data_IF_866817139494
#
_entry.id   IF_866817139494
#
_cell.length_a   1.000
_cell.length_b   1.000
_cell.length_c   1.000
_cell.angle_alpha   90.00
_cell.angle_beta   90.00
_cell.angle_gamma   90.00
#
_symmetry.space_group_name_H-M   'P 1'
#
loop_
_entity.id
_entity.type
_entity.pdbx_description
1 polymer ?
#
# COMPACT_ATOMS: atom_id res chain seq x y z
N UNK A 1 0.87 1.78 4.63
CA UNK A 1 -0.29 1.83 6.42
C UNK A 1 0.30 0.48 6.74
N UNK A 2 0.36 0.17 7.51
CA UNK A 2 1.45 -1.10 8.27
C UNK A 2 0.14 -1.78 9.80
N UNK A 3 -0.26 -2.89 9.60
CA UNK A 3 -0.82 -3.17 10.64
C UNK A 3 0.66 -3.75 11.61
N UNK A 4 -0.24 -2.91 13.10
CA UNK A 4 0.71 -2.77 14.51
C UNK A 4 0.88 -3.62 15.58
N UNK A 5 1.41 -4.63 15.74
CA UNK A 5 0.82 -5.67 16.97
C UNK A 5 0.50 -5.09 18.26
N UNK A 6 -0.06 -4.82 19.30
CA UNK A 6 -0.75 -4.33 20.32
C UNK A 6 0.75 -4.66 21.30
N UNK A 7 1.09 -5.54 21.18
CA UNK A 7 2.02 -6.14 22.54
C UNK A 7 3.31 -5.54 22.24
N UNK A 8 3.87 -4.36 21.17
CA UNK A 8 5.24 -3.85 20.92
C UNK A 8 4.88 -2.77 20.78
N UNK A 9 3.97 -1.92 20.32
CA UNK A 9 3.57 -0.65 19.99
C UNK A 9 4.57 0.33 21.00
N UNK A 10 5.00 0.07 22.12
CA UNK A 10 5.71 1.16 22.69
C UNK A 10 7.14 0.62 22.51
N UNK A 11 7.65 -0.20 21.89
CA UNK A 11 9.03 -0.67 21.88
C UNK A 11 9.13 -0.10 20.29
N UNK A 12 8.01 0.20 19.27
CA UNK A 12 8.25 0.62 17.86
C UNK A 12 9.00 2.25 18.21
N UNK A 13 10.84 1.94 17.39
CA UNK A 13 10.98 3.32 17.01
C UNK A 13 10.52 4.28 16.76
N UNK A 14 11.04 5.45 17.35
CA UNK A 14 10.08 6.78 17.14
C UNK A 14 9.41 7.24 17.92
N UNK A 15 8.67 8.57 17.53
CA UNK A 15 7.79 9.01 18.44
C UNK A 15 6.16 8.92 17.42
N UNK A 16 5.53 8.44 18.86
CA UNK A 16 4.53 8.38 18.87
C UNK A 16 3.38 9.45 18.90
N UNK A 17 2.52 9.81 17.83
CA UNK A 17 2.15 11.10 17.81
C UNK A 17 0.67 11.08 17.98
N UNK A 18 -0.22 11.96 18.87
CA UNK A 18 -1.57 12.21 18.21
C UNK A 18 -2.24 12.72 17.30
N UNK A 19 -3.30 12.07 16.81
CA UNK A 19 -3.82 13.14 15.46
C UNK A 19 -3.61 14.48 15.91
N UNK A 20 -3.80 15.25 16.82
CA UNK A 20 -3.70 17.41 16.95
C UNK A 20 -2.22 17.09 17.05
N UNK A 21 -1.38 16.43 17.97
CA UNK A 21 -0.26 17.16 18.50
C UNK A 21 1.17 17.41 17.17
N UNK A 22 1.59 18.25 17.34
CA UNK A 22 2.31 19.06 16.80
C UNK A 22 4.01 18.17 16.56
N UNK A 23 4.29 17.96 15.41
CA UNK A 23 5.98 18.01 14.71
C UNK A 23 6.03 19.17 13.80
N UNK A 24 7.73 19.48 13.99
CA UNK A 24 8.45 20.17 13.45
C UNK A 24 9.13 19.22 12.06
N UNK A 25 8.90 19.66 10.83
CA UNK A 25 9.44 19.15 9.73
C UNK A 25 9.42 20.00 7.91
N UNK A 26 10.73 19.67 7.56
CA UNK A 26 10.55 20.69 6.23
C UNK A 26 11.67 19.95 5.61
N UNK A 27 11.38 19.17 3.90
CA UNK A 27 12.45 19.08 3.37
C UNK A 27 11.77 19.52 1.80
N UNK A 28 13.27 20.32 1.71
CA UNK A 28 13.34 21.50 -0.01
C UNK A 28 14.74 21.06 -0.29
N UNK A 29 14.72 21.40 -1.61
CA UNK A 29 16.23 21.35 -2.48
C UNK A 29 17.04 22.22 -1.36
N UNK A 30 18.52 21.60 -1.30
CA UNK A 30 19.13 22.74 -0.62
C UNK A 30 19.51 22.62 0.79
N UNK A 31 18.34 21.56 1.46
CA UNK A 31 19.12 21.21 2.40
C UNK A 31 20.05 20.01 2.44
N UNK A 32 21.12 19.68 3.37
CA UNK A 32 22.02 19.06 3.08
C UNK A 32 21.97 17.53 3.27
N UNK A 33 20.79 16.75 3.84
CA UNK A 33 20.54 15.47 3.89
C UNK A 33 19.77 15.34 2.48
N UNK A 34 19.23 16.64 1.33
CA UNK A 34 18.51 16.20 0.46
C UNK A 34 18.75 14.80 -0.22
N UNK A 35 17.79 13.71 -0.81
CA UNK A 35 17.57 12.70 -1.27
C UNK A 35 18.51 11.69 -0.32
N UNK A 36 19.05 11.92 0.83
CA UNK A 36 19.63 10.99 1.01
C UNK A 36 18.43 9.70 1.63
N UNK A 37 17.71 9.88 1.97
CA UNK A 37 16.07 9.05 2.57
C UNK A 37 16.34 7.91 1.18
N UNK A 38 16.43 8.53 -0.38
CA UNK A 38 15.88 7.39 -0.90
C UNK A 38 17.04 6.64 -1.71
N UNK A 39 17.20 6.03 -0.51
CA UNK A 39 18.86 5.06 -0.30
C UNK A 39 18.39 3.86 0.54
N UNK A 40 18.70 2.69 -0.01
CA UNK A 40 18.70 1.34 1.08
C UNK A 40 17.31 1.04 1.96
N UNK A 41 16.49 1.18 0.93
CA UNK A 41 14.96 1.49 1.38
C UNK A 41 14.15 -0.18 1.62
N UNK A 42 13.73 -0.42 2.22
CA UNK A 42 12.39 -1.53 2.19
C UNK A 42 11.11 -0.53 2.25
N UNK A 43 11.58 -0.07 0.88
CA UNK A 43 10.15 0.23 0.91
C UNK A 43 8.64 -0.19 0.12
N UNK A 44 7.79 -0.76 0.93
CA UNK A 44 6.39 -0.90 0.61
C UNK A 44 5.95 -0.37 -0.29
N UNK A 45 5.36 -1.84 -1.26
CA UNK A 45 4.15 -1.00 -2.22
C UNK A 45 3.40 -1.63 -2.00
N UNK A 46 2.13 -0.42 -1.57
CA UNK A 46 0.60 -1.11 -1.84
C UNK A 46 -0.13 -1.44 -2.69
N UNK A 47 -1.13 -1.74 -3.11
CA UNK A 47 -1.67 -1.92 -3.99
C UNK A 47 -2.03 -0.73 -5.31
N UNK A 48 -2.93 0.28 -4.41
CA UNK A 48 -2.46 1.44 -5.07
C UNK A 48 -1.12 1.83 -5.37
N UNK A 49 -0.18 2.13 -4.92
CA UNK A 49 1.12 2.64 -5.13
C UNK A 49 1.59 1.77 -7.03
N UNK A 50 0.98 0.43 -6.50
CA UNK A 50 1.18 -0.19 -8.24
C UNK A 50 0.66 0.36 -9.27
N UNK A 51 -0.89 0.97 -9.01
CA UNK A 51 -1.80 1.14 -9.88
C UNK A 51 -1.12 2.85 -10.52
N UNK A 52 -0.67 3.42 -9.19
CA UNK A 52 0.02 4.92 -9.74
C UNK A 52 1.18 4.54 -10.77
N UNK A 53 1.78 3.85 -9.91
CA UNK A 53 3.20 3.57 -10.79
C UNK A 53 3.49 2.91 -12.57
N UNK A 54 2.61 2.01 -12.46
CA UNK A 54 2.33 1.43 -13.60
C UNK A 54 1.93 2.10 -14.79
N UNK A 55 1.21 3.20 -14.19
CA UNK A 55 0.24 4.29 -15.19
C UNK A 55 1.30 5.75 -15.64
N UNK A 56 1.88 6.06 -14.72
CA UNK A 56 2.93 6.78 -14.63
C UNK A 56 4.12 6.63 -15.85
N UNK A 57 4.23 5.20 -15.51
CA UNK A 57 5.50 4.73 -16.19
C UNK A 57 4.64 3.79 -17.68
N UNK A 58 3.56 4.07 -18.22
CA UNK A 58 2.84 3.30 -19.39
C UNK A 58 3.18 1.94 -19.40
N UNK A 59 3.45 1.12 -18.20
CA UNK A 59 3.18 -0.55 -19.15
C UNK A 59 2.02 -1.09 -18.08
N UNK A 60 2.04 -2.56 -17.91
CA UNK A 60 1.21 -3.00 -17.62
C UNK A 60 1.86 -3.10 -15.76
N UNK A 61 0.71 -3.98 -15.00
CA UNK A 61 0.80 -4.23 -13.09
C UNK A 61 2.08 -5.08 -13.34
N UNK A 62 1.58 -6.23 -14.41
CA UNK A 62 2.51 -7.25 -14.62
C UNK A 62 3.81 -7.14 -14.95
N UNK A 63 4.27 -6.05 -15.50
CA UNK A 63 5.29 -5.76 -16.43
C UNK A 63 6.15 -5.39 -15.06
N UNK A 64 5.41 -4.05 -14.34
CA UNK A 64 5.53 -3.26 -13.04
C UNK A 64 6.36 -3.83 -12.15
N UNK A 65 5.30 -5.31 -12.07
CA UNK A 65 6.12 -6.18 -10.76
C UNK A 65 7.21 -6.89 -11.32
N UNK A 66 7.48 -7.39 -12.38
CA UNK A 66 7.98 -8.45 -12.85
C UNK A 66 9.57 -7.32 -12.91
N UNK A 67 9.53 -6.10 -13.10
CA UNK A 67 10.90 -4.71 -13.45
C UNK A 67 11.27 -4.42 -12.09
N UNK A 68 10.62 -3.69 -11.44
CA UNK A 68 10.39 -2.34 -10.72
C UNK A 68 9.97 -3.18 -9.38
N UNK A 69 9.67 -4.45 -8.56
CA UNK A 69 9.41 -4.75 -7.64
C UNK A 69 10.17 -5.63 -7.06
N UNK A 70 9.88 -6.26 -5.94
CA UNK A 70 10.07 -7.67 -5.09
C UNK A 70 9.30 -8.37 -4.25
N UNK A 71 8.88 -9.59 -5.21
CA UNK A 71 7.52 -9.76 -4.15
C UNK A 71 8.43 -10.64 -2.91
N UNK A 72 8.11 -10.63 -1.76
CA UNK A 72 8.75 -11.25 -0.76
C UNK A 72 7.46 -12.37 0.17
N UNK A 73 7.59 -12.75 0.68
CA UNK A 73 6.88 -13.62 1.73
C UNK A 73 7.66 -13.62 2.93
N UNK A 74 7.26 -13.00 3.86
CA UNK A 74 8.58 -13.00 4.97
C UNK A 74 7.75 -14.07 5.80
N UNK A 75 9.10 -14.57 7.08
CA UNK A 75 8.92 -15.81 7.83
C UNK A 75 7.71 -15.56 8.29
N UNK A 76 6.64 -16.46 8.80
CA UNK A 76 5.13 -16.20 9.39
C UNK A 76 4.09 -15.16 8.94
N UNK A 77 4.37 -14.96 7.87
CA UNK A 77 3.46 -13.98 6.96
C UNK A 77 2.89 -15.45 6.43
N UNK A 78 1.55 -14.65 5.93
CA UNK A 78 0.56 -15.76 5.10
C UNK A 78 0.48 -14.87 3.70
N UNK A 79 0.42 -13.96 3.45
CA UNK A 79 0.29 -13.17 2.31
C UNK A 79 1.92 -12.44 1.78
N UNK A 80 2.52 -12.11 0.69
CA UNK A 80 3.44 -11.55 0.71
C UNK A 80 3.88 -10.24 0.43
N UNK A 81 4.50 -9.17 0.86
CA UNK A 81 4.58 -8.48 0.43
C UNK A 81 5.25 -7.78 -0.49
N UNK A 82 5.17 -6.62 -1.61
CA UNK A 82 5.47 -5.74 -2.37
C UNK A 82 6.32 -4.56 -2.00
N UNK A 83 7.77 -4.99 -2.82
CA UNK A 83 8.66 -3.89 -2.29
C UNK A 83 9.07 -3.53 -3.59
N UNK A 84 9.73 -2.04 -3.58
CA UNK A 84 10.44 -1.48 -4.90
C UNK A 84 11.32 -2.18 -4.74
N UNK A 85 11.88 -2.57 -5.95
CA UNK A 85 13.15 -2.78 -6.08
C UNK A 85 14.23 -1.63 -6.17
N UNK A 86 15.39 -1.42 -5.29
CA UNK A 86 16.66 -0.39 -5.65
C UNK A 86 17.66 -1.05 -6.12
N UNK A 87 18.37 -0.19 -6.94
CA UNK A 87 19.34 -0.41 -8.02
C UNK A 87 20.83 -1.32 -7.45
N UNK A 88 21.36 -1.94 -8.19
CA UNK A 88 22.27 -3.02 -7.73
C UNK A 88 23.78 -2.32 -7.61
N UNK A 89 23.49 -1.10 -6.71
CA UNK A 89 24.78 -0.33 -6.81
C UNK A 89 25.07 -0.04 -5.26
N UNK A 90 26.15 0.18 -4.88
CA UNK A 90 26.79 0.28 -3.67
C UNK A 90 25.90 1.11 -2.53
N UNK A 91 25.09 1.98 -2.66
CA UNK A 91 24.16 2.72 -2.12
C UNK A 91 22.91 2.23 -2.33
N UNK A 92 22.46 1.12 -3.17
CA UNK A 92 21.30 0.61 -3.12
C UNK A 92 20.09 2.10 -3.59
N UNK A 93 20.65 3.20 -4.61
CA UNK A 93 19.87 4.31 -4.62
C UNK A 93 18.55 3.81 -5.54
N UNK A 94 17.44 4.17 -5.33
CA UNK A 94 16.00 4.45 -5.63
C UNK A 94 16.15 4.72 -7.30
N UNK A 95 15.37 3.60 -7.94
CA UNK A 95 15.22 3.92 -9.42
C UNK A 95 14.71 4.84 -10.07
N UNK A 96 14.01 5.33 -9.02
CA UNK A 96 13.54 7.12 -9.34
C UNK A 96 14.42 8.69 -8.99
N UNK A 97 15.22 7.95 -8.24
CA UNK A 97 15.82 9.23 -7.87
C UNK A 97 16.86 9.64 -8.91
N UNK A 98 16.75 11.28 -8.66
CA UNK A 98 17.76 12.13 -9.69
C UNK A 98 18.20 13.04 -8.96
N UNK A 99 19.35 13.87 -9.29
CA UNK A 99 20.12 14.81 -8.47
C UNK A 99 18.78 16.47 -7.94
N UNK A 100 17.90 16.25 -8.81
CA UNK A 100 17.08 16.99 -8.89
C UNK A 100 15.93 17.13 -7.88
N UNK A 101 15.50 15.70 -7.43
CA UNK A 101 14.71 15.20 -6.43
C UNK A 101 14.20 13.79 -7.15
N UNK A 102 12.61 13.75 -6.96
CA UNK A 102 11.73 12.11 -7.11
C UNK A 102 11.45 12.60 -8.95
N UNK A 103 11.57 11.63 -9.83
CA UNK A 103 11.48 11.57 -10.91
C UNK A 103 9.95 11.13 -11.09
N UNK A 104 9.39 10.82 -10.43
CA UNK A 104 8.07 10.38 -10.41
C UNK A 104 6.84 10.92 -8.89
N UNK A 105 7.74 12.16 -8.76
CA UNK A 105 7.34 12.86 -7.04
C UNK A 105 5.42 13.31 -7.11
N UNK A 106 4.97 13.14 -8.35
CA UNK A 106 3.60 13.40 -8.35
C UNK A 106 2.32 11.96 -7.91
N UNK A 107 3.73 10.48 -8.57
CA UNK A 107 2.96 9.35 -8.28
C UNK A 107 3.89 8.72 -7.13
N UNK A 108 4.70 9.29 -6.13
CA UNK A 108 5.93 8.54 -5.23
C UNK A 108 4.70 7.97 -4.37
N UNK A 109 5.13 6.79 -3.94
CA UNK A 109 4.46 5.66 -2.81
C UNK A 109 3.54 6.55 -1.69
N UNK A 110 2.90 5.99 -1.14
CA UNK A 110 2.52 6.16 0.13
C UNK A 110 3.16 6.24 1.62
N UNK A 111 4.32 5.27 1.54
CA UNK A 111 5.28 5.04 2.39
C UNK A 111 5.89 6.69 2.34
N UNK A 112 6.27 7.28 0.66
CA UNK A 112 7.50 8.18 0.39
C UNK A 112 6.55 9.70 0.59
N UNK A 113 4.90 9.48 0.25
CA UNK A 113 4.73 10.61 0.71
C UNK A 113 4.33 10.85 1.93
N UNK A 114 4.06 9.98 2.90
CA UNK A 114 3.96 10.54 4.16
C UNK A 114 5.70 10.46 4.87
N UNK A 115 6.68 10.37 4.81
CA UNK A 115 7.58 10.73 5.41
C UNK A 115 7.97 12.16 5.68
N UNK A 116 8.34 12.25 6.99
CA UNK A 116 9.27 10.93 8.09
C UNK A 116 8.11 10.36 8.99
N UNK A 117 6.69 10.75 8.41
CA UNK A 117 5.41 10.08 9.08
C UNK A 117 5.27 8.56 8.93
N UNK A 118 5.47 7.59 9.69
CA UNK A 118 4.80 5.99 9.59
C UNK A 118 3.64 6.24 9.97
N UNK A 119 2.50 5.83 9.65
CA UNK A 119 0.99 5.51 9.39
C UNK A 119 0.75 3.88 9.87
N UNK A 120 0.17 3.75 10.89
CA UNK A 120 -0.37 2.09 11.40
C UNK A 120 -1.46 1.81 11.21
N UNK A 121 -2.30 0.77 11.14
CA UNK A 121 -3.30 0.91 11.76
C UNK A 121 -3.68 -0.24 13.11
N UNK A 122 -4.67 -0.23 14.00
CA UNK A 122 -4.64 -0.98 15.16
C UNK A 122 -6.07 -1.51 14.76
N UNK A 123 -6.38 -2.52 14.95
CA UNK A 123 -7.93 -3.21 15.01
C UNK A 123 -8.03 -3.81 16.23
N UNK A 124 -9.31 -3.19 16.70
CA UNK A 124 -9.75 -3.76 18.17
C UNK A 124 -10.66 -4.51 17.44
N UNK A 125 -10.73 -5.84 17.78
CA UNK A 125 -11.61 -6.97 17.39
C UNK A 125 -12.96 -6.96 18.30
N UNK A 126 -13.05 -6.70 19.23
CA UNK A 126 -14.14 -6.27 20.61
C UNK A 126 -14.99 -5.18 20.13
N UNK A 127 -14.51 -4.07 19.37
CA UNK A 127 -15.18 -2.86 18.99
C UNK A 127 -15.49 -3.16 17.71
N UNK A 128 -15.13 -3.74 16.89
CA UNK A 128 -15.33 -3.83 15.54
C UNK A 128 -14.33 -2.49 14.65
N UNK A 129 -13.28 -1.67 15.67
CA UNK A 129 -12.58 -0.26 15.01
C UNK A 129 -11.56 -0.19 14.35
N UNK A 130 -10.98 0.43 13.37
CA UNK A 130 -9.76 0.45 13.49
C UNK A 130 -8.89 1.85 14.24
N UNK A 131 -7.99 1.88 14.63
CA UNK A 131 -7.43 2.98 15.01
C UNK A 131 -6.01 3.78 14.47
N UNK A 132 -6.23 4.47 13.92
CA UNK A 132 -4.87 5.18 13.13
C UNK A 132 -3.91 5.66 14.32
N UNK A 133 -2.38 5.26 13.77
CA UNK A 133 -1.20 4.88 14.92
C UNK A 133 -0.44 6.18 13.67
N UNK A 134 0.50 6.96 14.69
CA UNK A 134 1.34 8.28 14.10
C UNK A 134 2.53 7.78 14.58
N UNK A 135 3.47 7.23 13.60
CA UNK A 135 4.71 6.97 14.24
C UNK A 135 5.71 8.54 13.53
N UNK A 136 6.08 9.20 14.13
CA UNK A 136 7.02 10.41 13.52
C UNK A 136 8.53 9.89 13.93
N UNK A 137 9.27 9.53 12.65
CA UNK A 137 10.63 8.47 12.72
C UNK A 137 11.20 8.98 11.57
N UNK A 138 11.88 10.43 11.49
CA UNK A 138 13.22 10.31 11.07
C UNK A 138 14.16 9.74 10.74
N UNK A 139 15.08 9.31 10.30
CA UNK A 139 16.23 8.86 10.40
C UNK A 139 17.10 10.02 11.06
N UNK A 140 18.56 9.16 11.63
CA UNK A 140 19.44 10.46 12.60
C UNK A 140 19.97 11.35 11.38
N UNK A 141 20.05 11.13 10.47
CA UNK A 141 20.68 11.76 9.37
C UNK A 141 19.82 12.73 8.73
N UNK A 142 18.70 12.79 9.04
CA UNK A 142 17.76 14.00 8.56
C UNK A 142 17.66 15.12 8.97
N UNK A 143 17.76 15.72 8.51
CA UNK A 143 17.98 17.55 8.76
C UNK A 143 16.74 18.66 8.78
N UNK A 144 15.55 17.66 8.52
CA UNK A 144 13.96 18.20 8.59
C UNK A 144 13.85 18.71 9.75
N UNK A 145 13.39 17.54 10.73
CA UNK A 145 13.16 17.98 12.38
C UNK A 145 13.53 19.28 12.56
N UNK A 146 14.57 19.53 12.05
CA UNK A 146 15.47 20.79 12.69
C UNK A 146 15.01 22.09 11.64
N UNK A 147 14.08 21.66 11.04
CA UNK A 147 13.37 23.35 10.13
C UNK A 147 12.20 23.77 11.28
N UNK A 148 11.91 25.30 10.53
CA UNK A 148 10.93 25.90 11.43
C UNK A 148 9.65 25.44 11.14
N UNK A 149 8.82 24.78 10.57
CA UNK A 149 8.01 24.37 9.84
C UNK A 149 7.27 23.79 10.63
N UNK A 150 5.99 23.61 11.03
CA UNK A 150 4.96 23.24 12.22
C UNK A 150 4.14 22.38 11.48
N UNK A 151 3.49 20.97 11.78
CA UNK A 151 2.41 20.48 11.14
C UNK A 151 2.17 19.63 12.56
N UNK A 152 0.30 19.13 12.04
CA UNK A 152 -0.19 17.76 12.79
C UNK A 152 -0.20 16.81 11.78
N UNK A 153 -0.46 15.25 12.67
CA UNK A 153 -0.36 14.17 11.77
C UNK A 153 -1.51 14.50 10.38
N UNK A 154 -3.02 14.89 10.76
CA UNK A 154 -4.06 15.36 9.92
C UNK A 154 -3.26 16.71 9.10
N UNK A 155 -2.50 17.57 9.39
CA UNK A 155 -2.50 18.42 8.82
C UNK A 155 -0.71 17.94 7.48
N UNK A 156 -0.68 17.21 7.73
CA UNK A 156 0.85 16.33 6.65
C UNK A 156 0.18 15.91 5.61
N UNK A 157 -0.64 15.20 6.14
CA UNK A 157 -1.87 14.55 4.65
C UNK A 157 -2.75 15.17 4.30
N UNK A 158 -2.69 16.53 4.03
CA UNK A 158 -3.80 17.44 3.81
C UNK A 158 -3.64 17.68 2.06
N UNK A 159 -2.49 16.60 1.45
CA UNK A 159 -2.54 17.13 -0.05
C UNK A 159 -3.92 16.45 -0.79
N UNK A 160 -4.68 16.98 -1.85
CA UNK A 160 -6.04 16.41 -2.29
C UNK A 160 -5.95 15.20 -2.90
N UNK A 161 -4.44 14.84 -3.23
CA UNK A 161 -4.19 13.37 -3.75
C UNK A 161 -4.25 12.17 -2.78
N UNK A 162 -3.57 12.97 -1.44
CA UNK A 162 -3.88 11.68 -0.22
C UNK A 162 -4.83 12.00 0.07
N UNK A 163 -6.04 11.78 0.27
CA UNK A 163 -7.28 11.51 0.37
C UNK A 163 -7.38 9.94 -0.48
N UNK A 164 -7.30 9.67 -1.38
CA UNK A 164 -7.50 8.78 -2.38
C UNK A 164 -6.17 7.45 -1.99
N UNK A 165 -5.37 8.06 -1.52
CA UNK A 165 -4.13 7.05 -1.20
C UNK A 165 -4.45 6.52 0.20
N UNK A 166 -4.80 7.36 1.33
CA UNK A 166 -5.32 7.49 2.64
C UNK A 166 -6.46 5.95 2.52
N UNK A 167 -7.96 6.71 1.80
CA UNK A 167 -8.73 5.54 2.07
C UNK A 167 -8.17 4.02 1.38
N UNK A 168 -7.72 4.16 -0.18
CA UNK A 168 -6.99 2.71 -0.69
C UNK A 168 -6.04 1.79 0.21
N UNK A 169 -5.36 2.74 0.99
CA UNK A 169 -4.53 1.78 1.54
C UNK A 169 -4.93 1.74 3.17
N UNK A 170 -5.94 2.38 3.54
CA UNK A 170 -6.66 1.72 5.25
C UNK A 170 -7.93 0.37 4.60
N UNK A 171 -8.47 0.19 3.25
CA UNK A 171 -9.29 -0.46 3.15
C UNK A 171 -8.01 -1.77 2.45
N UNK A 172 -6.95 -1.44 2.24
CA UNK A 172 -6.11 -2.62 2.37
C UNK A 172 -5.32 -3.01 3.34
N UNK A 173 -5.11 -2.05 4.06
CA UNK A 173 -4.77 -2.10 5.72
C UNK A 173 -5.99 -3.23 6.42
N UNK A 174 -6.81 -3.10 5.99
CA UNK A 174 -8.08 -4.02 6.93
C UNK A 174 -8.22 -5.03 6.38
N UNK A 175 -8.13 -5.74 4.87
CA UNK A 175 -7.60 -6.62 4.36
C UNK A 175 -6.81 -7.16 4.80
N UNK A 176 -5.45 -6.79 5.06
CA UNK A 176 -4.23 -7.62 5.35
C UNK A 176 -4.39 -7.72 6.33
N UNK A 177 -4.75 -7.16 7.52
CA UNK A 177 -5.14 -7.53 8.78
C UNK A 177 -6.24 -9.56 8.86
N UNK A 178 -6.96 -9.61 7.90
CA UNK A 178 -7.31 -10.81 7.84
C UNK A 178 -5.93 -11.91 7.53
N UNK A 179 -5.37 -11.48 6.88
CA UNK A 179 -3.66 -12.60 6.52
C UNK A 179 -3.03 -12.95 8.38
N UNK A 180 -3.46 -12.05 8.81
CA UNK A 180 -2.93 -12.55 10.45
C UNK A 180 -3.08 -14.22 10.88
N UNK A 181 -4.02 -14.39 9.75
CA UNK A 181 -4.46 -16.08 10.32
C UNK A 181 -4.09 -17.14 8.78
N UNK A 182 -3.45 -17.89 9.06
CA UNK A 182 -3.88 -18.74 7.49
C UNK A 182 -4.93 -18.72 6.68
N UNK A 183 -5.25 -18.52 5.63
CA UNK A 183 -6.42 -18.92 5.12
C UNK A 183 -6.35 -19.93 3.75
N UNK A 184 -4.99 -20.15 3.44
CA UNK A 184 -4.79 -20.81 2.34
C UNK A 184 -5.05 -22.67 2.66
N UNK A 185 -5.24 -23.07 4.19
CA UNK A 185 -5.23 -24.18 4.13
C UNK A 185 -4.35 -25.34 3.72
N UNK A 186 -4.26 -26.07 3.55
CA UNK A 186 -3.64 -27.07 2.76
C UNK A 186 -2.72 -27.00 0.99
N UNK A 187 -3.31 -26.18 0.24
CA UNK A 187 -2.74 -25.47 -0.42
C UNK A 187 -1.79 -24.46 -0.13
N UNK A 188 -1.29 -23.99 0.77
CA UNK A 188 -0.47 -23.11 1.01
C UNK A 188 -0.12 -21.90 0.40
N UNK A 189 0.57 -20.71 0.78
CA UNK A 189 0.92 -19.54 0.31
C UNK A 189 1.62 -19.45 -1.04
N UNK A 190 1.86 -20.60 -1.71
CA UNK A 190 2.00 -20.68 -3.24
C UNK A 190 0.79 -21.18 -4.10
N UNK A 191 -0.20 -21.69 -3.10
CA UNK A 191 -1.18 -22.60 -4.02
C UNK A 191 -2.00 -21.40 -4.92
N UNK A 192 -2.98 -22.15 -5.89
CA UNK A 192 -4.16 -21.21 -6.25
C UNK A 192 -4.70 -20.21 -6.08
N UNK A 193 -5.20 -20.30 -4.75
CA UNK A 193 -6.30 -19.39 -4.11
C UNK A 193 -5.04 -17.97 -4.06
N UNK A 194 -3.78 -18.40 -3.03
CA UNK A 194 -3.00 -17.35 -3.05
C UNK A 194 -2.37 -16.76 -4.23
N UNK A 195 -2.23 -17.20 -5.07
CA UNK A 195 -2.04 -16.21 -6.96
C UNK A 195 -3.29 -15.70 -7.23
N UNK A 196 -4.19 -16.68 -6.83
CA UNK A 196 -5.71 -15.48 -7.77
C UNK A 196 -5.75 -14.30 -6.84
N UNK A 197 -5.79 -14.49 -5.27
CA UNK A 197 -5.75 -12.99 -4.23
C UNK A 197 -4.63 -12.12 -4.92
N UNK A 198 -3.13 -12.67 -4.84
CA UNK A 198 -2.51 -11.51 -5.54
C UNK A 198 -2.89 -10.98 -6.82
N UNK A 199 -2.72 -12.04 -7.44
CA UNK A 199 -3.41 -11.47 -8.87
C UNK A 199 -4.87 -10.20 -8.82
N UNK A 200 -5.60 -10.08 -7.71
CA UNK A 200 -6.78 -9.08 -7.49
C UNK A 200 -6.32 -8.25 -6.70
N UNK A 201 -5.28 -7.98 -6.28
CA UNK A 201 -4.96 -6.93 -5.52
C UNK A 201 -3.72 -6.35 -6.71
N UNK A 202 -2.96 -6.80 -6.66
CA UNK A 202 -1.56 -6.37 -7.29
C UNK A 202 -1.54 -6.65 -8.57
N UNK A 203 -1.76 -7.55 -9.19
CA UNK A 203 -1.98 -7.76 -10.83
C UNK A 203 -3.32 -7.20 -11.73
N UNK A 204 -3.69 -5.75 -11.35
CA UNK A 204 -4.93 -5.59 -11.78
C UNK A 204 -5.21 -5.47 -13.01
N UNK A 205 -4.33 -5.17 -13.94
CA UNK A 205 -4.67 -5.73 -15.31
C UNK A 205 -4.71 -7.07 -15.86
N UNK A 206 -4.00 -8.42 -15.20
CA UNK A 206 -4.31 -9.38 -15.24
C UNK A 206 -5.74 -10.14 -14.74
N UNK A 207 -6.27 -8.74 -13.20
CA UNK A 207 -6.84 -9.39 -12.87
C UNK A 207 -8.15 -8.70 -13.63
N UNK A 208 -8.37 -7.51 -14.38
CA UNK A 208 -9.42 -6.75 -15.30
C UNK A 208 -9.35 -8.43 -16.43
N UNK A 209 -8.33 -8.35 -17.56
CA UNK A 209 -8.53 -9.97 -17.97
C UNK A 209 -9.19 -10.81 -17.47
N UNK A 210 -8.80 -11.44 -16.33
CA UNK A 210 -9.67 -12.72 -15.98
C UNK A 210 -11.24 -12.06 -15.35
N UNK A 211 -11.58 -10.99 -15.41
CA UNK A 211 -12.76 -10.39 -14.93
C UNK A 211 -13.54 -9.95 -16.15
N UNK A 212 -13.35 -10.21 -16.69
CA UNK A 212 -13.72 -10.09 -18.43
C UNK A 212 -13.79 -10.73 -19.57
N UNK A 213 -12.65 -11.44 -19.53
CA UNK A 213 -12.53 -12.76 -20.85
C UNK A 213 -12.30 -14.08 -20.29
N UNK A 214 -13.13 -14.56 -18.90
CA UNK A 214 -13.46 -15.63 -18.37
C UNK A 214 -14.58 -15.37 -18.24
N UNK A 215 -15.02 -16.74 -17.57
CA UNK A 215 -16.45 -17.18 -17.39
C UNK A 215 -16.76 -16.41 -15.63
N UNK A 216 -15.68 -15.74 -15.49
CA UNK A 216 -16.27 -14.90 -13.99
C UNK A 216 -17.69 -14.21 -13.98
N UNK A 217 -17.81 -13.21 -14.94
CA UNK A 217 -19.24 -12.64 -15.15
C UNK A 217 -20.34 -13.65 -15.30
N UNK A 218 -20.18 -14.82 -16.11
CA UNK A 218 -21.50 -15.79 -15.77
C UNK A 218 -21.69 -16.52 -14.87
N UNK A 219 -20.67 -16.63 -13.49
CA UNK A 219 -20.63 -17.26 -12.63
C UNK A 219 -21.61 -16.32 -11.28
N UNK A 220 -20.75 -15.15 -11.61
CA UNK A 220 -20.71 -14.05 -10.72
C UNK A 220 -22.16 -13.10 -11.04
N UNK A 221 -23.39 -12.89 -10.24
CA UNK A 221 -23.92 -11.62 -10.64
C UNK A 221 -23.35 -10.21 -9.73
N UNK A 222 -22.68 -9.31 -10.89
CA UNK A 222 -22.64 -7.77 -10.23
C UNK A 222 -23.37 -7.00 -10.94
N UNK A 223 -23.29 -5.86 -9.91
CA UNK A 223 -23.98 -4.48 -10.28
C UNK A 223 -23.81 -4.13 -11.42
N UNK A 224 -24.48 -3.42 -12.57
CA UNK A 224 -24.40 -3.45 -13.87
C UNK A 224 -23.24 -2.02 -13.96
N UNK A 225 -23.86 -1.03 -13.20
CA UNK A 225 -23.45 -0.13 -12.89
C UNK A 225 -21.17 -0.33 -12.90
N UNK A 226 -21.57 -1.11 -11.82
CA UNK A 226 -19.89 -1.24 -11.54
C UNK A 226 -19.25 -2.37 -12.37
N UNK A 227 -19.78 -2.87 -13.32
CA UNK A 227 -18.74 -3.68 -14.32
C UNK A 227 -18.34 -2.31 -15.55
N UNK A 228 -19.46 -1.87 -15.63
CA UNK A 228 -18.57 -0.34 -16.53
C UNK A 228 -17.94 0.68 -15.99
N UNK A 229 -17.96 0.40 -14.46
CA UNK A 229 -16.65 1.39 -14.14
C UNK A 229 -15.26 0.58 -14.18
N UNK A 230 -15.47 -0.84 -13.21
CA UNK A 230 -14.10 -1.42 -13.51
C UNK A 230 -13.44 -1.97 -14.86
N UNK A 231 -14.13 -1.54 -16.20
CA UNK A 231 -13.99 -1.85 -16.83
C UNK A 231 -12.91 -0.88 -17.15
N UNK A 232 -12.70 0.53 -17.30
CA UNK A 232 -12.21 1.70 -17.22
C UNK A 232 -11.44 2.11 -15.99
N UNK A 233 -11.77 1.88 -15.05
CA UNK A 233 -11.14 2.72 -14.10
C UNK A 233 -10.42 1.74 -13.00
N UNK A 234 -8.75 1.84 -12.94
CA UNK A 234 -8.26 0.86 -11.91
C UNK A 234 -8.84 0.63 -10.54
N UNK A 235 -8.85 1.96 -9.39
CA UNK A 235 -9.44 2.06 -8.64
C UNK A 235 -10.64 0.82 -8.46
N UNK A 236 -12.00 1.41 -9.35
CA UNK A 236 -12.99 0.37 -8.81
C UNK A 236 -13.03 -0.81 -8.96
N UNK A 237 -12.09 -1.21 -10.35
CA UNK A 237 -11.63 -2.64 -10.16
C UNK A 237 -10.97 -3.43 -9.00
N UNK A 238 -9.74 -2.15 -8.44
CA UNK A 238 -9.02 -2.87 -7.12
C UNK A 238 -9.71 -3.00 -5.92
N UNK A 239 -10.56 -2.03 -5.54
CA UNK A 239 -11.79 -2.44 -4.87
C UNK A 239 -12.90 -3.26 -4.95
N UNK A 240 -13.05 -3.81 -5.70
CA UNK A 240 -14.11 -4.91 -6.24
C UNK A 240 -12.96 -5.99 -5.92
N UNK A 241 -11.64 -6.22 -6.25
CA UNK A 241 -10.69 -7.14 -6.11
C UNK A 241 -10.92 -7.42 -4.42
N UNK A 242 -10.34 -6.36 -3.77
CA UNK A 242 -10.33 -6.10 -2.29
C UNK A 242 -11.83 -7.01 -1.90
N UNK A 243 -13.00 -6.54 -2.06
CA UNK A 243 -14.18 -7.59 -1.67
C UNK A 243 -14.01 -8.92 -2.39
N UNK A 244 -13.40 -9.09 -3.34
CA UNK A 244 -13.73 -10.48 -4.07
C UNK A 244 -12.68 -11.21 -3.59
N UNK A 245 -11.66 -11.09 -2.65
CA UNK A 245 -10.73 -11.91 -1.76
C UNK A 245 -11.22 -12.10 -0.51
N UNK A 246 -11.95 -11.16 -0.03
CA UNK A 246 -12.99 -11.19 1.12
C UNK A 246 -13.83 -12.39 0.66
N UNK A 247 -14.34 -12.54 0.06
CA UNK A 247 -15.51 -13.42 -0.21
C UNK A 247 -14.85 -14.70 -0.60
N UNK A 248 -13.71 -14.59 -1.36
CA UNK A 248 -13.02 -16.32 -2.18
C UNK A 248 -12.64 -16.64 -0.58
N UNK A 249 -11.78 -16.01 0.43
CA UNK A 249 -10.90 -16.87 1.17
C UNK A 249 -11.80 -16.72 2.22
N UNK A 250 -12.46 -15.94 3.03
CA UNK A 250 -13.61 -16.07 4.40
C UNK A 250 -14.97 -15.84 4.05
N UNK A 251 -15.04 -15.99 2.76
CA UNK A 251 -16.65 -15.97 2.89
C UNK A 251 -17.86 -14.77 3.16
N UNK A 252 -17.00 -13.99 3.36
CA UNK A 252 -17.38 -12.58 3.65
C UNK A 252 -18.06 -11.53 2.66
N UNK A 253 -19.40 -11.52 2.65
CA UNK A 253 -20.02 -11.17 1.60
C UNK A 253 -20.01 -9.81 1.56
N UNK A 254 -20.17 -9.56 -0.26
CA UNK A 254 -20.07 -8.20 -0.76
C UNK A 254 -21.59 -7.94 -1.17
N UNK A 255 -22.26 -6.88 -0.60
CA UNK A 255 -23.31 -5.85 -1.75
C UNK A 255 -23.38 -5.85 -3.47
N UNK A 256 -21.93 -5.76 -3.62
CA UNK A 256 -21.41 -5.46 -4.83
C UNK A 256 -22.01 -6.74 -5.92
N UNK A 257 -21.55 -8.24 -5.55
CA UNK A 257 -21.75 -9.25 -6.34
C UNK A 257 -22.38 -10.67 -5.24
N UNK A 258 -22.71 -11.60 -6.30
CA UNK A 258 -23.02 -12.52 -5.21
C UNK A 258 -22.59 -13.72 -6.89
N UNK A 259 -22.65 -14.85 -6.02
CA UNK A 259 -22.90 -16.01 -6.81
C UNK A 259 -24.26 -16.25 -7.59
N UNK A 260 -24.17 -16.84 -8.68
CA UNK A 260 -25.53 -16.79 -9.52
C UNK A 260 -26.17 -18.40 -9.20
#
# INVERSE_FOLDING_TARGET
>A
MKYVDFDNLDELPGRRLAETETFTFDCFPGISCFNRCCRNLNLFLYPYDVIRLKNRLAMSSGEFIDRHASVVLRPGGFFPDVLLRMQDDREGLCPFATPEGCAIYGDRPDTCRKFPMEEGVRYHPGAGKTERIYLFRPPDFCQGPRQARTWTPAGWAQDPDDAAYDRLTLEWAELKVLFLNDPWGREGPAGPKAKMAFMAVYNIDRFRDFVFNSSFLKRYKVQALLVKKMEKEDVDLLRFGFDWVKFLLWGIRSEKFRPR
#
